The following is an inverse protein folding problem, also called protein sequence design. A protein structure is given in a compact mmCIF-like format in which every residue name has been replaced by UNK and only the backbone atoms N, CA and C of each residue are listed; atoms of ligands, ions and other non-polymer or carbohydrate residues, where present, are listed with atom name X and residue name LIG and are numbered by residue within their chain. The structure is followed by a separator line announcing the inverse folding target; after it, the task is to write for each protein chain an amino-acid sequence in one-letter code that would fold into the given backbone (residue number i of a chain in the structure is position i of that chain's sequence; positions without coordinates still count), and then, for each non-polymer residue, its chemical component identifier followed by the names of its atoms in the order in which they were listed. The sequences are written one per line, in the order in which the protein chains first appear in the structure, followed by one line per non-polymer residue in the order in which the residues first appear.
data_IF_608735673340
#
_entry.id   IF_608735673340
#
_cell.length_a   1.000
_cell.length_b   1.000
_cell.length_c   1.000
_cell.angle_alpha   90.00
_cell.angle_beta   90.00
_cell.angle_gamma   90.00
#
_symmetry.space_group_name_H-M   'P 1'
#
loop_
_entity.id
_entity.type
_entity.pdbx_description
1 polymer ?
#
# COMPACT_ATOMS: atom_id res chain seq x y z
N UNK A 1 16.79 -28.02 16.77
CA UNK A 1 18.13 -27.23 15.92
C UNK A 1 18.62 -27.66 14.59
N UNK A 2 18.85 -29.17 14.25
CA UNK A 2 19.22 -29.71 12.53
C UNK A 2 17.54 -29.35 11.91
N UNK A 3 16.74 -29.64 12.12
CA UNK A 3 15.74 -29.10 11.14
C UNK A 3 16.01 -27.85 10.68
N UNK A 4 16.12 -26.94 11.58
CA UNK A 4 15.99 -25.26 11.03
C UNK A 4 16.84 -25.29 9.97
N UNK A 5 17.87 -25.57 9.96
CA UNK A 5 19.30 -25.80 9.31
C UNK A 5 19.22 -25.92 7.96
N UNK A 6 18.15 -27.57 7.67
CA UNK A 6 17.95 -28.36 6.89
C UNK A 6 17.28 -27.37 5.90
N UNK A 7 16.10 -26.54 7.09
CA UNK A 7 15.13 -26.20 5.94
C UNK A 7 15.73 -24.66 5.20
N UNK A 8 16.75 -23.86 5.99
CA UNK A 8 17.54 -22.88 5.64
C UNK A 8 17.90 -23.19 4.11
N UNK A 9 18.90 -24.55 4.46
CA UNK A 9 20.01 -24.74 3.11
C UNK A 9 18.97 -25.09 1.84
N UNK A 10 17.30 -26.00 2.14
CA UNK A 10 16.72 -25.78 1.07
C UNK A 10 16.16 -24.74 0.53
N UNK A 11 15.80 -23.76 1.22
CA UNK A 11 15.81 -22.24 0.74
C UNK A 11 16.68 -21.40 0.09
N UNK A 12 17.41 -21.76 0.33
CA UNK A 12 18.58 -21.15 -0.24
C UNK A 12 18.91 -21.48 -1.93
N UNK A 13 19.00 -23.19 -1.73
CA UNK A 13 19.22 -24.07 -3.42
C UNK A 13 18.26 -23.95 -3.69
N UNK A 14 16.24 -23.89 -3.61
CA UNK A 14 15.52 -23.43 -4.18
C UNK A 14 15.45 -21.92 -5.09
N UNK A 15 16.04 -20.60 -3.95
CA UNK A 15 16.14 -19.42 -4.65
C UNK A 15 17.24 -19.64 -5.84
N UNK A 16 18.41 -20.04 -5.39
CA UNK A 16 19.35 -20.26 -6.93
C UNK A 16 18.47 -21.05 -7.93
N UNK A 17 17.91 -21.77 -7.98
CA UNK A 17 17.14 -22.80 -8.95
C UNK A 17 15.99 -21.82 -9.61
N UNK A 18 15.05 -21.02 -8.64
CA UNK A 18 13.90 -20.04 -9.13
C UNK A 18 14.81 -18.80 -10.01
N UNK A 19 15.58 -18.69 -9.71
CA UNK A 19 16.46 -16.97 -10.09
C UNK A 19 16.72 -17.58 -11.75
N UNK A 20 17.15 -18.59 -11.90
CA UNK A 20 17.94 -19.84 -13.09
C UNK A 20 16.52 -19.86 -13.66
N UNK A 21 15.60 -20.44 -13.41
CA UNK A 21 14.38 -21.02 -14.02
C UNK A 21 13.71 -19.38 -14.74
N UNK A 22 13.54 -18.23 -14.07
CA UNK A 22 13.79 -17.17 -14.47
C UNK A 22 14.37 -16.36 -16.05
N UNK A 23 15.81 -16.92 -15.77
CA UNK A 23 16.61 -16.37 -16.83
C UNK A 23 17.72 -15.24 -16.55
N UNK A 24 17.29 -14.84 -15.07
CA UNK A 24 17.89 -13.81 -14.45
C UNK A 24 19.71 -14.23 -13.63
N UNK A 25 20.40 -13.13 -13.94
CA UNK A 25 21.26 -13.01 -13.69
C UNK A 25 21.73 -12.09 -12.15
N UNK A 26 22.20 -12.73 -11.40
CA UNK A 26 22.54 -11.87 -10.10
C UNK A 26 22.47 -10.13 -10.18
N UNK A 27 22.98 -9.89 -10.83
CA UNK A 27 23.03 -8.78 -11.35
C UNK A 27 21.86 -7.99 -11.77
N UNK A 28 21.13 -8.63 -12.71
CA UNK A 28 19.70 -8.18 -13.20
C UNK A 28 19.07 -7.89 -11.68
N UNK A 29 19.08 -9.22 -11.04
CA UNK A 29 17.77 -9.08 -10.00
C UNK A 29 18.71 -8.05 -8.55
N UNK A 30 19.53 -7.78 -8.42
CA UNK A 30 20.23 -6.43 -7.69
C UNK A 30 19.75 -5.05 -8.39
N UNK A 31 19.61 -5.05 -9.70
CA UNK A 31 19.33 -3.49 -10.31
C UNK A 31 17.65 -3.47 -10.00
N UNK A 32 17.09 -4.71 -10.79
CA UNK A 32 15.60 -4.31 -10.39
C UNK A 32 15.09 -4.08 -8.77
N UNK A 33 15.48 -4.91 -8.19
CA UNK A 33 15.17 -4.66 -6.41
C UNK A 33 16.05 -3.45 -5.87
N UNK A 34 16.64 -2.82 -6.46
CA UNK A 34 17.50 -2.13 -5.96
C UNK A 34 18.43 -2.19 -4.39
N UNK A 35 18.60 -3.63 -5.00
CA UNK A 35 19.94 -3.94 -3.83
C UNK A 35 21.09 -3.59 -4.15
N UNK A 36 21.89 -3.61 -2.92
CA UNK A 36 23.63 -3.14 -3.32
C UNK A 36 24.38 -4.54 -3.91
N UNK A 37 25.10 -4.42 -4.44
CA UNK A 37 25.73 -4.89 -5.49
C UNK A 37 26.88 -6.27 -4.57
N UNK A 38 26.63 -7.31 -4.88
CA UNK A 38 26.86 -8.21 -4.16
C UNK A 38 25.83 -9.21 -3.56
N UNK A 39 24.99 -8.47 -2.67
CA UNK A 39 23.66 -8.61 -1.92
C UNK A 39 23.13 -10.27 -1.99
N UNK A 40 22.99 -10.21 -3.06
CA UNK A 40 21.97 -11.96 -3.74
C UNK A 40 23.09 -12.78 -3.91
N UNK A 41 24.21 -12.34 -4.19
CA UNK A 41 25.68 -13.48 -3.91
C UNK A 41 25.37 -13.64 -2.82
N UNK A 42 25.53 -12.72 -1.56
CA UNK A 42 25.93 -13.57 0.01
C UNK A 42 24.61 -14.34 0.15
N UNK A 43 23.43 -13.58 0.12
CA UNK A 43 22.29 -13.97 0.29
C UNK A 43 22.05 -16.06 -0.42
N UNK A 44 22.85 -16.04 -1.47
CA UNK A 44 22.52 -17.28 -2.11
C UNK A 44 23.43 -18.25 -1.61
N UNK A 45 24.55 -17.58 -1.28
CA UNK A 45 25.65 -18.21 0.05
C UNK A 45 25.69 -18.76 1.25
N UNK A 46 24.23 -17.96 1.55
CA UNK A 46 23.92 -17.95 3.36
C UNK A 46 24.79 -17.30 3.97
N UNK A 47 25.18 -16.18 3.67
CA UNK A 47 25.92 -15.15 4.64
C UNK A 47 25.24 -13.97 4.95
N UNK A 48 24.17 -13.76 3.87
CA UNK A 48 22.84 -12.73 5.11
C UNK A 48 22.28 -14.03 5.20
N UNK A 49 20.99 -13.46 6.10
CA UNK A 49 20.18 -13.65 6.55
C UNK A 49 18.72 -13.04 5.45
N UNK A 50 18.39 -13.94 4.56
CA UNK A 50 16.91 -13.71 3.90
C UNK A 50 16.15 -13.31 4.79
N UNK A 51 15.49 -12.26 4.52
CA UNK A 51 13.73 -11.64 5.49
C UNK A 51 12.68 -12.48 4.53
N UNK A 52 11.85 -12.51 5.39
CA UNK A 52 10.50 -12.72 4.32
C UNK A 52 9.82 -12.15 3.63
N UNK A 53 10.17 -10.57 3.76
CA UNK A 53 10.29 -9.50 2.44
C UNK A 53 10.55 -9.81 1.42
N UNK A 54 12.11 -10.19 1.90
CA UNK A 54 13.30 -10.30 0.41
C UNK A 54 12.72 -11.50 -0.28
N UNK A 55 12.00 -12.60 0.61
CA UNK A 55 11.83 -13.88 0.28
C UNK A 55 10.35 -13.65 -1.11
N UNK A 56 9.64 -13.04 -0.68
CA UNK A 56 8.30 -12.46 -1.16
C UNK A 56 8.90 -11.72 -2.19
N UNK A 57 9.78 -10.46 -2.30
CA UNK A 57 9.77 -9.78 -3.22
C UNK A 57 10.84 -10.62 -4.63
N UNK A 58 11.87 -11.97 -4.25
CA UNK A 58 12.42 -12.23 -5.15
C UNK A 58 11.17 -13.27 -5.68
N UNK A 59 10.61 -13.91 -4.79
CA UNK A 59 9.49 -14.81 -5.98
C UNK A 59 8.52 -14.30 -6.16
N UNK A 60 7.92 -12.72 -6.22
CA UNK A 60 7.45 -11.97 -7.32
C UNK A 60 8.41 -12.18 -8.58
N UNK A 61 9.69 -11.91 -8.30
CA UNK A 61 10.65 -10.94 -9.62
C UNK A 61 10.40 -12.37 -10.47
N UNK A 62 10.66 -13.88 -9.42
CA UNK A 62 10.99 -15.11 -10.53
C UNK A 62 10.02 -15.33 -10.88
N UNK A 63 8.59 -14.81 -11.00
CA UNK A 63 7.31 -15.47 -10.82
C UNK A 63 6.62 -16.68 -10.52
N UNK A 64 7.36 -16.89 -9.22
CA UNK A 64 7.33 -18.17 -8.07
C UNK A 64 6.51 -17.65 -7.26
N UNK A 65 5.78 -18.74 -6.44
CA UNK A 65 5.59 -18.83 -5.17
C UNK A 65 5.86 -18.93 -4.04
N UNK A 66 5.69 -18.39 -2.88
CA UNK A 66 6.65 -18.88 -1.66
C UNK A 66 6.74 -20.07 -1.16
N UNK A 67 5.61 -21.40 -1.87
CA UNK A 67 5.53 -22.50 -1.48
C UNK A 67 6.36 -22.91 -2.28
N UNK A 68 6.87 -22.56 -3.70
CA UNK A 68 8.29 -22.82 -4.74
C UNK A 68 9.19 -22.90 -3.65
N UNK A 69 9.56 -21.57 -3.20
CA UNK A 69 10.90 -21.32 -2.10
C UNK A 69 11.16 -22.71 -1.37
N UNK A 70 10.08 -23.05 -0.15
CA UNK A 70 9.83 -23.82 0.80
C UNK A 70 9.82 -25.33 0.58
N UNK A 71 9.67 -25.37 -1.05
CA UNK A 71 9.66 -27.13 -0.82
C UNK A 71 10.46 -27.55 -1.03
N UNK A 72 10.54 -29.28 -0.55
CA UNK A 72 11.53 -29.96 0.05
C UNK A 72 11.81 -30.36 -1.47
N UNK A 73 13.05 -30.96 -1.35
CA UNK A 73 13.59 -31.96 -2.35
C UNK A 73 13.20 -33.29 -3.16
N UNK A 74 12.14 -33.22 -2.51
CA UNK A 74 11.13 -34.72 -3.23
C UNK A 74 10.25 -33.97 -3.86
N UNK A 75 9.99 -32.57 -3.46
CA UNK A 75 8.85 -32.03 -4.73
C UNK A 75 8.97 -32.65 -5.62
N UNK A 76 7.71 -32.64 -7.04
CA UNK A 76 8.16 -32.13 -8.21
C UNK A 76 8.74 -31.58 -9.13
N UNK A 77 9.73 -31.67 -9.76
CA UNK A 77 10.69 -30.43 -10.12
C UNK A 77 9.58 -29.48 -10.55
N UNK A 78 9.82 -27.94 -10.62
CA UNK A 78 8.65 -26.86 -10.92
C UNK A 78 8.73 -27.24 -12.54
N UNK A 79 7.26 -28.02 -12.80
CA UNK A 79 7.32 -28.34 -14.26
C UNK A 79 7.48 -26.80 -14.99
N UNK A 80 8.31 -26.84 -16.27
CA UNK A 80 8.61 -26.14 -16.88
C UNK A 80 7.18 -25.95 -17.70
N UNK A 81 6.50 -24.94 -17.46
CA UNK A 81 4.99 -24.65 -18.31
C UNK A 81 5.21 -24.76 -19.28
N UNK A 82 5.04 -26.13 -19.84
CA UNK A 82 4.80 -26.26 -21.72
C UNK A 82 3.84 -25.41 -22.01
N UNK A 83 3.99 -24.52 -22.94
CA UNK A 83 3.18 -23.31 -24.13
C UNK A 83 1.47 -23.96 -23.65
N UNK A 84 1.24 -24.00 -22.81
CA UNK A 84 -0.74 -23.82 -23.22
C UNK A 84 -0.82 -22.49 -22.84
N UNK A 85 -1.50 -22.51 -24.55
CA UNK A 85 -2.38 -21.21 -24.65
C UNK A 85 -3.76 -20.97 -23.66
N UNK A 86 -4.22 -21.22 -22.78
CA UNK A 86 -5.00 -20.63 -21.79
C UNK A 86 -4.64 -20.28 -20.40
N UNK A 87 -4.79 -18.87 -20.36
CA UNK A 87 -4.85 -18.63 -19.37
C UNK A 87 -5.29 -18.84 -17.88
N UNK A 88 -4.45 -20.05 -16.86
CA UNK A 88 -4.93 -20.14 -15.83
C UNK A 88 -5.89 -19.04 -15.03
N UNK A 89 -6.77 -19.61 -13.98
CA UNK A 89 -7.47 -18.03 -13.43
C UNK A 89 -6.28 -18.02 -12.07
N UNK A 90 -6.06 -17.02 -11.94
CA UNK A 90 -5.21 -16.34 -11.09
C UNK A 90 -5.32 -17.21 -9.58
N UNK A 91 -4.37 -17.61 -9.03
CA UNK A 91 -4.44 -18.04 -7.89
C UNK A 91 -4.40 -16.45 -7.31
N UNK A 92 -5.27 -15.99 -6.21
CA UNK A 92 -5.61 -14.64 -5.47
C UNK A 92 -4.66 -14.76 -4.27
N UNK A 93 -3.58 -14.04 -4.32
CA UNK A 93 -2.41 -13.62 -3.39
C UNK A 93 -2.97 -12.95 -1.82
N UNK A 94 -2.81 -13.85 -0.88
CA UNK A 94 -2.82 -13.27 1.08
C UNK A 94 -2.32 -11.64 0.18
N UNK A 95 -3.42 -10.37 0.12
CA UNK A 95 -2.34 -9.14 0.00
C UNK A 95 -1.79 -8.53 0.95
N UNK A 96 -0.91 -8.05 1.57
CA UNK A 96 -0.26 -7.22 2.20
C UNK A 96 -1.56 -5.66 2.06
N UNK A 97 -1.85 -5.06 2.97
CA UNK A 97 -3.62 -4.35 3.41
C UNK A 97 -2.77 -3.12 2.04
N UNK A 98 -1.83 -3.00 2.34
CA UNK A 98 -1.93 -1.66 1.23
C UNK A 98 -1.48 -2.26 -0.47
N UNK A 99 -0.85 -3.26 -0.93
CA UNK A 99 -0.99 -3.89 -2.27
C UNK A 99 -2.47 -4.63 -2.58
N UNK A 100 -3.37 -4.99 -1.50
CA UNK A 100 -4.84 -4.48 -1.91
C UNK A 100 -5.54 -3.70 -2.09
N UNK A 101 -4.70 -2.02 -1.31
CA UNK A 101 -5.49 -0.76 -2.46
C UNK A 101 -5.45 -0.59 -3.83
N UNK A 102 -4.99 -2.12 -4.65
CA UNK A 102 -5.03 -1.90 -6.18
C UNK A 102 -4.16 -0.88 -7.10
N UNK A 103 -3.29 -0.25 -6.20
CA UNK A 103 -2.49 0.47 -7.50
C UNK A 103 -1.47 -0.35 -8.01
N UNK A 104 -2.29 -1.32 -8.44
CA UNK A 104 -0.87 -2.21 -9.71
C UNK A 104 -1.81 -1.77 -11.04
N UNK A 105 -1.04 -0.82 -11.19
CA UNK A 105 -0.91 -0.45 -12.63
C UNK A 105 -0.20 1.06 -12.53
N UNK A 106 1.08 1.20 -12.44
CA UNK A 106 1.86 2.29 -13.11
C UNK A 106 1.65 3.84 -12.22
N UNK A 107 2.44 4.18 -10.98
CA UNK A 107 2.81 5.59 -10.37
C UNK A 107 1.81 5.87 -8.95
N UNK A 108 1.75 4.74 -7.97
CA UNK A 108 1.09 5.47 -6.90
C UNK A 108 1.84 4.49 -5.43
N UNK A 109 2.85 3.85 -6.38
CA UNK A 109 3.35 2.98 -5.01
C UNK A 109 4.48 4.27 -4.26
N UNK A 110 4.88 4.93 -4.82
CA UNK A 110 6.13 5.89 -4.27
C UNK A 110 5.44 6.52 -2.83
N UNK A 111 4.57 7.14 -3.23
CA UNK A 111 3.04 7.79 -2.56
C UNK A 111 2.35 7.24 -1.17
N UNK A 112 1.82 5.93 -1.36
CA UNK A 112 1.90 4.76 -0.37
C UNK A 112 3.11 4.36 0.60
N UNK A 113 4.29 4.33 -0.27
CA UNK A 113 5.70 4.86 0.82
C UNK A 113 6.05 5.61 1.27
N UNK A 114 5.72 7.05 0.58
CA UNK A 114 6.31 7.96 1.41
C UNK A 114 4.96 8.30 2.90
N UNK A 115 3.85 7.32 2.47
CA UNK A 115 2.40 7.84 3.64
C UNK A 115 3.06 7.17 4.89
N UNK A 116 3.77 5.47 4.25
CA UNK A 116 4.30 5.15 5.47
C UNK A 116 5.53 5.33 5.96
N UNK A 117 6.44 6.35 5.97
CA UNK A 117 7.27 6.71 6.34
C UNK A 117 6.97 8.38 7.69
N UNK A 118 5.87 8.74 6.94
CA UNK A 118 5.66 9.78 7.71
C UNK A 118 5.83 10.00 8.87
N UNK A 119 6.71 10.87 9.61
CA UNK A 119 7.08 10.70 10.91
C UNK A 119 5.73 10.29 12.34
N UNK A 120 4.63 11.07 12.17
CA UNK A 120 4.07 11.07 12.67
C UNK A 120 2.78 10.50 12.49
N UNK A 121 2.63 9.77 11.62
CA UNK A 121 1.92 8.24 11.37
C UNK A 121 2.59 6.93 11.91
N UNK A 122 3.85 7.17 11.77
CA UNK A 122 5.17 6.05 12.24
C UNK A 122 5.30 6.06 13.43
N UNK A 123 5.56 7.13 14.44
CA UNK A 123 4.95 7.40 16.04
C UNK A 123 4.17 6.74 16.53
N UNK A 124 3.17 7.04 16.05
CA UNK A 124 1.29 6.43 16.42
C UNK A 124 1.45 4.84 15.90
N UNK A 125 1.77 4.43 14.88
CA UNK A 125 1.67 3.04 14.75
C UNK A 125 3.05 2.19 15.21
N UNK A 126 4.33 2.87 15.03
CA UNK A 126 5.46 2.21 15.37
C UNK A 126 6.34 1.31 14.10
N UNK A 127 7.61 1.97 14.16
CA UNK A 127 8.30 1.23 13.41
C UNK A 127 8.39 -0.20 13.02
N UNK A 128 8.29 -1.16 13.76
CA UNK A 128 8.23 -2.67 13.62
C UNK A 128 6.65 -3.09 13.35
N UNK A 129 5.66 -2.07 13.20
CA UNK A 129 4.47 -2.90 12.51
C UNK A 129 4.02 -2.31 11.40
N UNK A 130 5.22 -1.16 10.80
CA UNK A 130 5.03 -0.99 9.49
C UNK A 130 4.84 -1.78 8.42
N UNK A 131 4.16 -2.81 7.12
CA UNK A 131 4.10 -3.66 6.32
C UNK A 131 3.43 -5.12 7.05
N UNK A 132 3.16 -5.02 8.35
CA UNK A 132 3.01 -6.08 8.77
C UNK A 132 1.02 -6.59 8.75
N UNK A 133 0.55 -4.84 8.48
CA UNK A 133 -0.65 -4.82 8.41
C UNK A 133 -1.12 -3.63 7.16
N UNK A 134 -2.45 -3.56 6.21
CA UNK A 134 -2.62 -2.66 6.11
C UNK A 134 -2.92 -1.08 7.12
N UNK A 135 -1.98 0.06 6.73
CA UNK A 135 -1.92 1.02 7.24
C UNK A 135 -2.85 1.72 8.27
N UNK A 136 -4.06 1.64 7.21
CA UNK A 136 -5.48 2.08 8.06
C UNK A 136 -5.95 1.01 9.26
N UNK A 137 -5.81 -0.69 8.80
CA UNK A 137 -6.13 -1.22 10.05
C UNK A 137 -5.39 -1.09 11.62
N UNK A 138 -4.00 -0.65 11.15
CA UNK A 138 -2.88 -0.17 12.01
C UNK A 138 -3.49 0.91 13.15
N UNK A 139 -3.69 1.97 12.14
CA UNK A 139 -4.99 3.11 12.21
C UNK A 139 -6.38 2.88 13.38
N UNK A 140 -6.76 2.33 12.99
CA UNK A 140 -7.91 1.72 13.45
C UNK A 140 -8.28 0.98 14.16
N UNK A 141 -6.80 0.25 14.24
CA UNK A 141 -7.18 -0.87 15.94
C UNK A 141 -6.64 -0.23 17.40
N UNK A 142 -6.51 1.03 17.09
CA UNK A 142 -6.07 2.01 18.27
C UNK A 142 -7.52 2.67 19.20
N UNK A 143 -8.65 2.66 17.86
CA UNK A 143 -9.58 3.35 17.81
C UNK A 143 -11.04 2.30 18.30
N UNK A 144 -11.28 2.97 19.42
CA UNK A 144 -13.10 2.50 20.00
C UNK A 144 -14.00 2.05 18.62
N UNK A 145 -14.60 0.79 18.60
CA UNK A 145 -15.83 1.10 17.42
C UNK A 145 -16.85 2.09 16.89
N UNK A 146 -17.01 2.92 17.94
CA UNK A 146 -17.57 4.00 17.30
C UNK A 146 -16.32 5.31 17.13
N UNK A 147 -15.64 5.66 17.80
CA UNK A 147 -14.54 6.31 16.46
C UNK A 147 -13.91 5.76 15.33
N UNK A 148 -13.86 4.51 15.29
CA UNK A 148 -13.30 4.05 13.79
C UNK A 148 -14.77 3.88 12.82
N UNK A 149 -16.13 3.62 13.72
CA UNK A 149 -17.26 4.44 12.48
C UNK A 149 -16.77 5.85 12.20
N UNK A 150 -16.78 6.97 13.42
CA UNK A 150 -17.05 7.86 13.02
C UNK A 150 -15.59 8.94 11.75
N UNK A 151 -14.71 8.75 12.36
CA UNK A 151 -13.58 8.43 11.12
C UNK A 151 -13.95 7.84 10.02
N UNK A 152 -14.13 6.63 9.56
CA UNK A 152 -14.33 6.18 8.21
C UNK A 152 -15.65 7.00 7.30
N UNK A 153 -16.52 7.12 7.66
CA UNK A 153 -17.70 7.72 7.82
C UNK A 153 -17.23 9.14 7.32
N UNK A 154 -16.31 9.81 7.89
CA UNK A 154 -15.87 11.18 7.71
C UNK A 154 -14.48 11.14 6.51
N UNK A 155 -13.98 10.28 6.63
CA UNK A 155 -12.88 10.01 5.36
C UNK A 155 -13.74 9.45 3.94
N UNK A 156 -14.32 9.23 3.97
CA UNK A 156 -15.69 8.91 2.98
C UNK A 156 -16.19 9.89 2.21
N UNK A 157 -16.61 11.20 2.82
CA UNK A 157 -17.09 12.03 2.64
C UNK A 157 -15.80 13.19 1.89
N UNK A 158 -14.95 13.34 2.78
CA UNK A 158 -13.99 13.96 2.14
C UNK A 158 -13.45 13.43 0.99
N UNK A 159 -13.02 12.21 0.64
CA UNK A 159 -12.61 11.48 -0.50
C UNK A 159 -13.89 12.08 -1.63
N UNK A 160 -15.27 11.24 -1.51
CA UNK A 160 -16.00 11.95 -2.51
C UNK A 160 -16.34 13.22 -2.86
N UNK A 161 -15.96 14.09 -1.97
CA UNK A 161 -15.92 15.46 -1.86
C UNK A 161 -14.34 16.15 -3.07
N UNK A 162 -13.29 15.93 -2.81
CA UNK A 162 -11.86 15.73 -3.64
C UNK A 162 -12.40 14.60 -5.27
N UNK A 163 -13.00 13.61 -5.28
CA UNK A 163 -13.83 13.15 -6.55
C UNK A 163 -14.32 14.11 -7.04
N UNK A 164 -15.56 14.92 -6.52
CA UNK A 164 -16.10 15.57 -7.21
C UNK A 164 -15.77 16.84 -7.15
N UNK A 165 -14.42 17.39 -7.02
CA UNK A 165 -14.11 18.52 -6.51
C UNK A 165 -14.05 19.86 -8.06
N UNK A 166 -13.47 18.73 -9.26
CA UNK A 166 -13.48 19.44 -10.25
C UNK A 166 -14.62 19.16 -11.38
N UNK A 167 -15.48 18.39 -11.02
CA UNK A 167 -16.80 18.26 -11.76
C UNK A 167 -16.78 17.06 -12.59
N UNK A 168 -15.72 16.21 -12.48
CA UNK A 168 -14.91 14.98 -13.40
C UNK A 168 -14.94 13.63 -12.40
N UNK A 169 -15.76 12.80 -12.03
CA UNK A 169 -16.17 11.52 -11.65
C UNK A 169 -15.01 10.51 -12.69
N UNK A 170 -13.91 10.08 -12.32
CA UNK A 170 -13.08 9.46 -13.38
C UNK A 170 -13.21 7.66 -12.20
N UNK A 171 -13.13 6.46 -12.72
CA UNK A 171 -13.70 5.11 -12.78
C UNK A 171 -12.29 4.95 -11.51
N UNK A 172 -11.13 4.92 -12.09
CA UNK A 172 -10.01 5.40 -11.24
C UNK A 172 -10.35 5.69 -9.49
N UNK A 173 -10.56 6.60 -9.18
CA UNK A 173 -10.64 7.12 -8.34
C UNK A 173 -12.01 6.49 -7.19
N UNK A 174 -12.64 5.95 -8.09
CA UNK A 174 -14.18 5.17 -7.01
C UNK A 174 -13.79 3.66 -6.82
N UNK A 175 -12.89 3.55 -7.79
CA UNK A 175 -12.47 2.73 -7.42
C UNK A 175 -11.29 2.35 -6.26
N UNK A 176 -10.37 3.10 -5.88
CA UNK A 176 -9.67 3.27 -4.64
C UNK A 176 -10.00 3.64 -3.86
N UNK A 177 -11.18 4.57 -4.04
CA UNK A 177 -12.11 4.80 -2.89
C UNK A 177 -12.68 3.40 -2.08
N UNK A 178 -13.49 2.66 -3.21
CA UNK A 178 -14.16 1.59 -2.73
C UNK A 178 -13.04 0.41 -2.35
N UNK A 179 -12.22 0.07 -2.91
CA UNK A 179 -11.02 -0.36 -1.82
C UNK A 179 -10.58 0.20 -0.62
N UNK A 180 -10.38 0.73 0.16
CA UNK A 180 -10.21 2.09 1.14
C UNK A 180 -11.85 1.27 1.93
N UNK A 181 -12.96 1.61 1.31
CA UNK A 181 -13.99 1.35 1.38
C UNK A 181 -14.10 -0.17 2.57
N UNK A 182 -13.22 -1.56 1.36
CA UNK A 182 -13.68 -2.67 2.03
C UNK A 182 -12.74 -2.65 3.26
N UNK A 183 -11.89 -2.48 3.07
CA UNK A 183 -10.35 -1.97 4.25
C UNK A 183 -10.45 -2.20 5.69
N UNK A 184 -12.04 -1.32 5.54
CA UNK A 184 -12.18 -0.45 6.69
C UNK A 184 -12.90 -1.54 8.30
N UNK A 185 -13.43 -2.63 7.21
CA UNK A 185 -14.33 -3.59 7.82
C UNK A 185 -15.24 -2.75 8.66
N UNK A 186 -15.64 -1.52 8.30
CA UNK A 186 -16.97 -1.34 8.90
C UNK A 186 -17.77 -1.26 8.07
N UNK A 187 -19.13 -2.32 8.67
CA UNK A 187 -20.42 -1.95 8.09
C UNK A 187 -21.24 -0.96 8.15
N UNK A 188 -21.47 -0.20 6.66
CA UNK A 188 -22.79 0.85 6.71
C UNK A 188 -23.63 0.75 7.01
N UNK A 189 -24.64 1.50 7.45
CA UNK A 189 -25.89 1.26 7.16
C UNK A 189 -26.11 2.08 5.83
N UNK A 190 -27.88 2.07 5.67
CA UNK A 190 -27.76 2.37 4.37
C UNK A 190 -28.00 4.24 4.21
N UNK A 191 -28.69 4.63 5.32
CA UNK A 191 -28.46 6.13 5.74
C UNK A 191 -27.17 6.67 5.90
N UNK A 192 -26.14 5.84 6.29
CA UNK A 192 -24.90 6.33 6.21
C UNK A 192 -24.20 6.18 4.54
N UNK A 193 -24.87 5.34 4.10
CA UNK A 193 -24.03 5.14 2.87
C UNK A 193 -25.29 6.40 1.80
N UNK A 194 -26.00 6.66 2.05
CA UNK A 194 -26.78 8.09 1.87
C UNK A 194 -26.22 8.95 2.10
N UNK A 195 -25.63 8.92 3.13
CA UNK A 195 -24.63 10.47 4.11
C UNK A 195 -23.23 10.56 3.48
N UNK A 196 -22.88 9.03 2.87
CA UNK A 196 -21.18 9.53 2.02
C UNK A 196 -21.67 9.87 0.72
N UNK A 197 -22.83 9.61 0.07
CA UNK A 197 -23.10 9.95 -1.48
C UNK A 197 -23.47 11.63 -1.52
N UNK A 198 -24.48 12.15 -0.51
CA UNK A 198 -24.17 13.40 -0.59
C UNK A 198 -23.11 14.27 -0.56
N UNK A 199 -21.59 13.49 -0.25
CA UNK A 199 -20.72 14.55 -0.13
C UNK A 199 -20.28 14.79 -2.14
N UNK A 200 -20.72 13.93 -2.77
CA UNK A 200 -20.23 14.39 -4.45
C UNK A 200 -21.37 15.87 -4.71
N UNK A 201 -21.81 15.85 -4.00
CA UNK A 201 -22.50 16.84 -4.50
C UNK A 201 -22.20 18.57 -4.07
N UNK A 202 -21.53 18.46 -2.88
CA UNK A 202 -21.07 19.67 -2.51
C UNK A 202 -19.98 19.31 -1.08
N UNK A 203 -19.27 19.73 -1.41
CA UNK A 203 -17.65 20.04 -0.21
C UNK A 203 -18.05 19.65 1.00
N UNK A 204 -17.73 18.95 1.63
CA UNK A 204 -17.46 18.21 2.72
C UNK A 204 -16.68 19.01 4.01
N UNK A 205 -17.05 19.94 4.97
CA UNK A 205 -15.66 19.77 5.82
C UNK A 205 -16.16 19.51 7.64
N UNK A 206 -16.66 18.32 7.33
CA UNK A 206 -16.98 17.71 8.93
C UNK A 206 -17.86 18.60 9.84
N UNK A 207 -18.26 18.39 10.46
CA UNK A 207 -18.88 19.33 12.18
C UNK A 207 -18.30 18.87 13.67
N UNK A 208 -17.49 17.93 13.83
CA UNK A 208 -16.62 17.73 14.59
C UNK A 208 -15.74 16.98 14.51
N UNK A 209 -14.32 17.91 14.56
CA UNK A 209 -13.33 17.16 14.59
C UNK A 209 -12.50 16.09 15.78
N UNK A 210 -13.02 16.61 16.82
CA UNK A 210 -12.73 15.43 18.22
C UNK A 210 -13.29 14.15 17.80
N UNK A 211 -14.37 14.13 17.42
CA UNK A 211 -14.81 12.47 17.59
C UNK A 211 -14.29 12.03 16.24
N UNK A 212 -13.90 12.73 15.22
CA UNK A 212 -13.28 11.91 13.82
C UNK A 212 -11.80 11.69 13.98
N UNK A 213 -11.33 12.87 13.92
CA UNK A 213 -9.76 12.83 13.90
C UNK A 213 -9.41 13.18 15.69
N UNK A 214 -8.73 12.13 16.29
CA UNK A 214 -8.64 11.93 17.98
C UNK A 214 -7.01 12.17 18.27
N UNK A 215 -6.05 11.77 16.89
CA UNK A 215 -4.91 12.62 17.25
C UNK A 215 -4.30 12.58 15.82
N UNK A 216 -3.13 13.85 15.83
CA UNK A 216 -3.03 14.22 14.84
C UNK A 216 -2.25 12.91 13.07
N UNK A 217 -2.23 12.49 13.92
CA UNK A 217 -1.11 10.67 12.94
C UNK A 217 -2.55 11.02 12.06
N UNK A 218 -3.98 10.64 12.46
CA UNK A 218 -5.08 10.60 11.77
C UNK A 218 -5.90 11.75 10.28
N UNK A 219 -5.14 13.02 11.00
CA UNK A 219 -4.80 14.28 10.30
C UNK A 219 -4.28 14.31 9.26
N UNK A 220 -3.09 13.57 9.16
CA UNK A 220 -1.17 13.16 8.43
C UNK A 220 -2.18 12.00 7.36
N UNK A 221 -2.74 11.03 7.85
CA UNK A 221 -3.82 9.93 7.02
C UNK A 221 -4.65 10.48 6.23
N UNK A 222 -5.48 11.43 6.64
CA UNK A 222 -6.79 11.64 6.01
C UNK A 222 -6.06 12.53 4.71
N UNK A 223 -5.17 13.44 5.35
CA UNK A 223 -4.40 14.50 4.02
C UNK A 223 -3.47 13.01 2.98
N UNK A 224 -3.08 12.85 3.26
CA UNK A 224 -2.28 11.54 2.73
C UNK A 224 -3.28 11.12 1.36
N UNK A 225 -4.47 10.04 2.11
CA UNK A 225 -5.39 10.02 1.58
C UNK A 225 -6.33 10.88 0.27
N UNK A 226 -6.16 11.71 0.93
CA UNK A 226 -6.94 12.99 0.20
C UNK A 226 -5.99 12.94 -1.30
N UNK A 227 -4.58 13.15 -1.07
CA UNK A 227 -3.54 13.33 -1.98
C UNK A 227 -3.52 12.30 -2.97
N UNK A 228 -3.72 10.73 -2.14
CA UNK A 228 -3.28 9.87 -3.03
C UNK A 228 -4.77 9.70 -4.03
N UNK A 229 -5.91 10.05 -4.07
CA UNK A 229 -7.02 9.95 -4.52
C UNK A 229 -6.58 10.84 -5.55
N UNK A 230 -6.52 11.99 -5.14
CA UNK A 230 -6.29 13.30 -6.16
C UNK A 230 -5.45 12.91 -7.46
N UNK A 231 -4.33 12.39 -6.96
CA UNK A 231 -3.34 11.97 -8.25
C UNK A 231 -3.02 10.72 -8.79
N UNK A 232 -4.53 9.97 -8.54
CA UNK A 232 -4.55 8.44 -9.00
C UNK A 232 -4.50 8.21 -10.40
N UNK A 233 -4.54 9.52 -11.15
CA UNK A 233 -4.99 9.47 -12.55
C UNK A 233 -3.48 10.74 -13.10
N UNK A 234 -3.15 10.88 -12.57
CA UNK A 234 -2.03 11.94 -12.67
C UNK A 234 -1.88 12.72 -11.84
N UNK A 235 -2.14 14.03 -12.84
CA UNK A 235 -1.42 15.41 -12.08
C UNK A 235 -3.21 16.17 -11.48
N UNK A 236 -3.34 16.54 -9.98
CA UNK A 236 -4.40 16.79 -9.82
C UNK A 236 -4.83 18.16 -10.28
N UNK A 237 -6.07 18.56 -10.29
CA UNK A 237 -6.61 19.88 -10.91
C UNK A 237 -6.78 20.55 -9.62
N UNK A 238 -6.31 22.24 -10.24
CA UNK A 238 -6.54 23.31 -8.97
C UNK A 238 -7.26 22.73 -8.36
N UNK A 239 -8.22 22.96 -8.70
CA UNK A 239 -10.08 22.83 -7.47
C UNK A 239 -9.54 21.81 -6.41
N UNK A 240 -9.26 21.00 -7.01
CA UNK A 240 -8.94 19.35 -5.95
C UNK A 240 -7.82 19.57 -5.06
N UNK A 241 -7.08 20.64 -5.38
CA UNK A 241 -5.47 20.97 -4.48
C UNK A 241 -5.88 22.15 -3.83
N UNK A 242 -6.62 22.78 -4.33
CA UNK A 242 -7.69 24.15 -3.34
C UNK A 242 -8.69 23.59 -2.32
N UNK A 243 -9.21 22.66 -2.62
CA UNK A 243 -9.94 21.84 -1.53
C UNK A 243 -9.20 21.19 -0.59
N UNK A 244 -7.83 20.51 -1.10
CA UNK A 244 -7.18 19.24 -0.08
C UNK A 244 -7.08 20.45 0.79
N UNK A 245 -6.54 21.59 0.43
CA UNK A 245 -5.57 22.69 1.18
C UNK A 245 -6.67 23.26 2.61
N UNK A 246 -8.28 23.47 1.79
CA UNK A 246 -8.84 24.07 2.50
C UNK A 246 -9.11 22.96 3.89
N UNK A 247 -9.47 22.01 3.43
CA UNK A 247 -9.28 20.47 4.53
C UNK A 247 -8.19 20.42 5.12
N UNK A 248 -7.10 20.75 5.08
CA UNK A 248 -6.35 20.91 5.85
C UNK A 248 -6.13 21.66 7.03
N UNK A 249 -6.49 23.24 6.36
CA UNK A 249 -6.80 24.61 7.54
C UNK A 249 -8.12 24.06 8.02
N UNK A 250 -9.43 23.55 7.96
CA UNK A 250 -10.64 23.11 8.62
C UNK A 250 -10.02 22.42 9.47
N UNK A 251 -9.27 21.07 9.16
CA UNK A 251 -8.53 20.07 10.36
C UNK A 251 -7.69 20.58 11.04
N UNK A 252 -6.99 21.80 11.14
CA UNK A 252 -5.91 22.56 11.73
C UNK A 252 -5.01 21.68 12.13
N UNK A 253 -4.37 21.24 10.84
CA UNK A 253 -2.98 20.46 10.46
C UNK A 253 -2.23 21.80 10.02
N UNK A 254 -0.71 21.40 10.84
CA UNK A 254 -0.52 22.45 10.83
C UNK A 254 0.81 22.60 9.34
N UNK A 255 1.04 24.02 9.07
CA UNK A 255 1.41 24.35 7.86
C UNK A 255 2.30 23.79 7.00
N UNK A 256 3.22 23.64 7.95
CA UNK A 256 4.93 22.68 8.13
C UNK A 256 4.56 21.23 8.34
N UNK A 257 3.06 20.82 8.14
CA UNK A 257 2.93 19.39 8.19
C UNK A 257 2.57 18.97 6.71
N UNK A 258 1.70 20.22 6.16
CA UNK A 258 0.85 20.05 4.90
C UNK A 258 1.74 20.24 4.11
N UNK A 259 2.65 21.27 4.57
CA UNK A 259 4.02 21.09 3.54
C UNK A 259 4.73 19.64 3.57
N UNK A 260 5.01 19.38 4.67
CA UNK A 260 5.71 18.35 4.36
C UNK A 260 5.52 17.49 3.59
N UNK A 261 4.24 17.19 3.49
CA UNK A 261 3.62 15.97 2.86
C UNK A 261 3.52 16.14 1.33
N UNK A 262 2.70 17.74 1.03
CA UNK A 262 3.49 18.34 -0.53
C UNK A 262 4.75 18.09 -1.12
N UNK A 263 5.43 18.53 -0.41
CA UNK A 263 6.86 18.18 -0.66
C UNK A 263 7.38 16.70 -0.96
N UNK A 264 7.14 15.90 -0.03
CA UNK A 264 6.92 14.12 -0.25
C UNK A 264 6.37 13.83 -1.36
N UNK A 265 4.76 14.14 -1.75
CA UNK A 265 4.46 13.87 -2.68
C UNK A 265 5.60 14.63 -4.22
N UNK A 266 5.87 15.64 -4.40
CA UNK A 266 6.61 16.04 -5.12
C UNK A 266 7.88 15.39 -5.31
N UNK A 267 8.88 14.96 -4.41
CA UNK A 267 9.93 14.09 -4.36
C UNK A 267 9.45 12.66 -4.95
N UNK A 268 8.28 12.12 -4.67
CA UNK A 268 8.05 10.50 -5.16
C UNK A 268 7.37 10.86 -6.06
N UNK A 269 7.10 11.96 -7.15
CA UNK A 269 6.36 11.93 -8.38
C UNK A 269 7.98 12.13 -9.24
N UNK A 270 8.93 13.13 -8.89
CA UNK A 270 10.55 13.60 -9.69
C UNK A 270 11.29 11.56 -9.82
N UNK A 271 10.58 10.80 -8.93
CA UNK A 271 11.17 9.36 -8.89
C UNK A 271 10.59 7.97 -10.50
N UNK A 272 9.37 8.65 -10.66
CA UNK A 272 8.38 8.17 -11.69
C UNK A 272 9.22 8.52 -13.10
N UNK A 273 9.71 9.57 -13.62
CA UNK A 273 10.43 10.37 -14.49
C UNK A 273 11.72 9.75 -14.50
#
# INVERSE_FOLDING_TARGET
MPLLEALEEQVLTNLVALRKAAGLSQKQVESQLGLRANTLYDLEKGRLKLSFLQAADLCQLYHADLNDLLAGADAPEPLSRSESNEPPPAPQPSVSSLTALGVISGGIHPFAHAMAQDPVIVAEVGVGQMGKKPLMELLLGELTSTQRRYFVLDLYRYINSVISSDGEIRETEVNLRDTLIEQSQVMLSESEKKSIARAFRKPYFGKSMSKSLPRDAYRHFLIWTLQLVAHCDGRPHHQTQTYIRQVAEHIRLPVSAFRYIEEQIDSARLEEN
#
